data_IF_088338722759
#
_entry.id   IF_088338722759
#
_cell.length_a   1.000
_cell.length_b   1.000
_cell.length_c   1.000
_cell.angle_alpha   90.00
_cell.angle_beta   90.00
_cell.angle_gamma   90.00
#
_symmetry.space_group_name_H-M   'P 1'
#
loop_
_entity.id
_entity.type
_entity.pdbx_description
1 polymer ?
#
# COMPACT_ATOMS: atom_id res chain seq x y z
N UNK A 1 -13.94 2.28 17.61
CA UNK A 1 -13.04 1.21 17.16
C UNK A 1 -12.04 1.56 16.70
N UNK A 2 -10.59 1.50 17.13
CA UNK A 2 -9.49 2.15 16.46
C UNK A 2 -9.29 0.54 15.47
N UNK A 3 -10.13 0.91 14.39
CA UNK A 3 -9.39 -0.08 13.74
C UNK A 3 -8.40 0.08 12.67
N UNK A 4 -7.42 -1.37 12.06
CA UNK A 4 -7.02 -0.69 10.99
C UNK A 4 -7.67 -1.34 9.66
N UNK A 5 -8.11 -0.07 8.86
CA UNK A 5 -8.71 -0.06 7.82
C UNK A 5 -8.28 -0.95 6.35
N UNK A 6 -8.91 -2.02 5.88
CA UNK A 6 -7.98 -1.94 4.67
C UNK A 6 -8.02 -0.86 3.60
N UNK A 7 -6.69 -0.25 3.12
CA UNK A 7 -7.06 0.74 2.73
C UNK A 7 -6.25 0.01 1.02
N UNK A 8 -5.53 -0.81 0.36
CA UNK A 8 -5.44 -1.36 -0.45
C UNK A 8 -4.76 -2.55 -0.62
N UNK A 9 -4.60 -3.35 -1.59
CA UNK A 9 -3.67 -4.75 -1.93
C UNK A 9 -2.98 -4.04 -3.15
N UNK A 10 -2.24 -4.27 -3.28
CA UNK A 10 -0.61 -4.32 -4.38
C UNK A 10 -0.26 -5.36 -4.87
N UNK A 11 -0.51 -5.60 -6.38
CA UNK A 11 -0.02 -7.24 -6.53
C UNK A 11 0.87 -6.70 -7.90
N UNK A 12 2.06 -7.48 -8.08
CA UNK A 12 3.26 -7.90 -8.88
C UNK A 12 2.31 -7.70 -10.44
N UNK A 13 2.25 -7.39 -11.55
CA UNK A 13 1.67 -7.67 -12.96
C UNK A 13 3.08 -7.47 -13.87
N UNK A 14 3.07 -8.45 -14.63
CA UNK A 14 4.05 -8.58 -16.21
C UNK A 14 3.48 -7.56 -17.07
N UNK A 15 2.27 -7.27 -17.49
CA UNK A 15 2.01 -6.71 -18.59
C UNK A 15 0.93 -5.85 -18.04
N UNK A 16 1.14 -4.16 -18.01
CA UNK A 16 0.14 -3.31 -16.99
C UNK A 16 -0.90 -3.20 -18.09
N UNK A 17 -0.76 -3.01 -19.33
CA UNK A 17 -1.51 -2.62 -19.94
C UNK A 17 -2.86 -3.89 -20.47
N UNK A 18 -2.58 -4.83 -20.06
CA UNK A 18 -3.56 -5.78 -20.30
C UNK A 18 -4.02 -6.22 -18.96
N UNK A 19 -3.42 -5.91 -18.11
CA UNK A 19 -3.94 -6.32 -16.10
C UNK A 19 -4.84 -5.09 -15.89
N UNK A 20 -4.46 -3.53 -16.42
CA UNK A 20 -5.39 -2.45 -16.21
C UNK A 20 -6.40 -3.14 -17.50
N UNK A 21 -6.59 -3.66 -18.19
CA UNK A 21 -7.10 -3.92 -18.83
C UNK A 21 -8.48 -4.66 -18.43
N UNK A 22 -7.76 -5.86 -17.88
CA UNK A 22 -8.19 -7.18 -17.55
C UNK A 22 -9.47 -6.75 -15.98
N UNK A 23 -8.87 -5.89 -15.24
CA UNK A 23 -9.23 -5.09 -14.48
C UNK A 23 -10.59 -4.69 -14.30
N UNK A 24 -10.84 -3.71 -15.54
CA UNK A 24 -11.57 -2.82 -15.93
C UNK A 24 -12.73 -3.05 -16.65
N UNK A 25 -12.39 -4.72 -17.27
CA UNK A 25 -13.44 -5.63 -17.92
C UNK A 25 -14.29 -6.36 -16.59
N UNK A 26 -13.69 -6.61 -15.19
CA UNK A 26 -14.04 -6.67 -14.03
C UNK A 26 -15.27 -5.95 -13.44
N UNK A 27 -15.33 -4.71 -14.14
CA UNK A 27 -16.17 -3.22 -13.59
C UNK A 27 -15.16 -2.26 -12.40
N UNK A 28 -14.40 -2.57 -12.19
CA UNK A 28 -13.18 -1.41 -11.30
C UNK A 28 -12.96 -0.22 -12.14
N UNK A 29 -12.61 0.65 -11.26
CA UNK A 29 -12.64 2.28 -11.91
C UNK A 29 -10.85 2.28 -11.81
N UNK A 30 -10.52 2.87 -12.78
CA UNK A 30 -9.00 2.51 -12.65
C UNK A 30 -9.22 4.52 -12.85
N UNK A 31 -8.41 4.91 -11.84
CA UNK A 31 -7.59 6.47 -11.47
C UNK A 31 -6.69 6.60 -11.72
N UNK A 32 -5.65 6.04 -11.89
CA UNK A 32 -4.11 6.32 -12.37
C UNK A 32 -3.54 4.92 -12.94
N UNK A 33 -2.88 5.26 -14.11
CA UNK A 33 -2.32 4.40 -15.09
C UNK A 33 -0.73 4.76 -15.19
N UNK A 34 -0.04 4.07 -15.62
CA UNK A 34 1.47 4.35 -15.48
C UNK A 34 1.76 3.24 -16.22
N UNK A 35 3.33 3.12 -16.49
CA UNK A 35 3.93 1.80 -16.95
C UNK A 35 4.26 0.94 -15.30
N UNK A 36 5.16 2.09 -14.85
CA UNK A 36 4.98 1.45 -13.38
C UNK A 36 4.36 1.20 -12.08
N UNK A 37 2.64 1.62 -12.14
CA UNK A 37 2.21 1.19 -11.44
C UNK A 37 0.64 2.04 -11.99
N UNK A 38 0.07 1.07 -11.57
CA UNK A 38 -1.88 1.97 -11.29
C UNK A 38 -2.51 1.39 -10.49
N UNK A 39 -3.88 2.71 -10.30
CA UNK A 39 -4.22 2.33 -9.37
C UNK A 39 -5.82 2.10 -9.65
N UNK A 40 -6.57 1.30 -8.78
CA UNK A 40 -8.12 1.35 -9.04
C UNK A 40 -9.34 1.98 -7.64
N UNK A 41 -10.22 2.88 -7.86
CA UNK A 41 -10.55 3.02 -6.82
C UNK A 41 -11.24 2.25 -6.10
N UNK A 42 -11.39 1.16 -6.28
CA UNK A 42 -11.80 0.03 -5.27
C UNK A 42 -10.80 -0.50 -4.66
N UNK A 43 -9.20 -0.26 -4.81
CA UNK A 43 -8.29 -0.48 -3.88
C UNK A 43 -7.53 -1.47 -4.39
N UNK A 44 -7.08 -1.45 -5.76
CA UNK A 44 -6.34 -2.73 -5.90
C UNK A 44 -5.14 -1.64 -6.53
N UNK A 45 -4.00 -2.24 -6.12
CA UNK A 45 -2.90 -1.13 -7.33
C UNK A 45 -1.91 -2.29 -7.43
N UNK A 46 -1.45 -2.31 -9.10
CA UNK A 46 -0.82 -2.85 -9.92
C UNK A 46 0.30 -2.22 -10.30
N UNK A 47 1.43 -3.16 -9.49
CA UNK A 47 2.63 -2.68 -9.62
C UNK A 47 3.53 -3.73 -10.87
N UNK A 48 4.41 -2.48 -12.16
CA UNK A 48 4.25 -3.26 -13.21
C UNK A 48 6.14 -3.78 -12.84
N UNK A 49 6.39 -4.20 -13.59
CA UNK A 49 8.19 -4.87 -13.86
C UNK A 49 8.96 -4.07 -13.50
N UNK A 50 9.24 -2.52 -13.56
CA UNK A 50 9.98 -2.04 -12.92
C UNK A 50 9.83 -0.91 -12.06
N UNK A 51 9.04 -1.36 -11.22
CA UNK A 51 8.60 -0.96 -10.13
C UNK A 51 9.25 -1.50 -8.45
N UNK A 52 10.58 -0.90 -8.06
CA UNK A 52 10.97 -1.53 -7.30
C UNK A 52 11.05 -1.11 -5.83
N UNK A 53 9.83 0.41 -5.72
CA UNK A 53 10.25 0.92 -3.97
C UNK A 53 9.29 -0.12 -2.88
N UNK A 54 8.62 -1.12 -3.83
CA UNK A 54 7.72 -1.82 -2.40
C UNK A 54 7.35 -3.01 -3.58
N UNK A 55 7.43 -4.13 -2.70
CA UNK A 55 6.84 -5.14 -2.82
C UNK A 55 5.26 -5.73 -2.75
N UNK A 56 4.61 -6.79 -3.62
CA UNK A 56 3.60 -6.91 -3.38
C UNK A 56 3.20 -6.59 -1.97
N UNK A 57 1.86 -5.94 -1.65
CA UNK A 57 1.68 -5.63 -0.01
C UNK A 57 0.15 -5.52 0.06
N UNK A 58 -0.41 -5.75 1.58
CA UNK A 58 -1.20 -5.00 2.08
C UNK A 58 -1.38 -4.00 2.71
N UNK A 59 -2.41 -2.80 2.30
CA UNK A 59 -1.82 -1.63 3.10
C UNK A 59 -3.54 -1.19 3.84
N UNK A 60 -3.02 -0.69 5.40
CA UNK A 60 -4.30 -0.70 6.13
C UNK A 60 -4.22 0.88 6.18
N UNK A 61 -5.14 1.31 6.22
CA UNK A 61 -5.66 2.46 6.95
C UNK A 61 -5.68 3.40 8.23
N UNK A 62 -4.95 4.52 9.05
CA UNK A 62 -5.12 4.92 9.95
C UNK A 62 -5.67 6.31 9.92
N UNK A 63 -6.30 6.82 10.49
CA UNK A 63 -6.95 7.70 10.56
C UNK A 63 -6.34 9.28 10.81
N UNK A 64 -5.13 8.88 12.02
CA UNK A 64 -4.28 9.88 12.29
C UNK A 64 -2.95 10.06 11.74
N UNK A 65 -2.20 10.72 11.35
CA UNK A 65 -0.69 10.91 12.03
C UNK A 65 -0.30 10.29 12.88
N UNK A 66 -0.93 10.82 14.14
CA UNK A 66 -0.85 10.08 15.66
C UNK A 66 -0.67 8.74 15.34
N UNK A 67 -1.82 8.54 15.48
CA UNK A 67 -2.05 7.01 15.58
C UNK A 67 -0.64 6.24 14.59
N UNK A 68 -0.66 6.34 13.03
CA UNK A 68 0.34 5.72 12.69
C UNK A 68 1.70 5.69 12.84
N UNK A 69 2.15 6.69 13.93
CA UNK A 69 3.18 6.88 14.64
C UNK A 69 3.60 6.17 15.80
N UNK A 70 2.31 5.81 16.80
CA UNK A 70 2.18 5.29 17.36
C UNK A 70 1.77 3.69 17.26
N UNK A 71 1.05 3.22 16.11
CA UNK A 71 1.84 1.77 15.89
C UNK A 71 2.96 1.43 15.01
N UNK A 72 3.64 2.48 14.56
CA UNK A 72 4.99 2.23 14.17
C UNK A 72 5.90 2.00 15.57
N UNK A 73 5.57 2.91 16.47
CA UNK A 73 6.44 2.27 17.97
C UNK A 73 6.28 1.38 18.48
N UNK A 74 4.86 0.96 18.64
CA UNK A 74 4.12 -0.69 19.06
C UNK A 74 5.23 -1.46 18.54
N UNK A 75 4.85 -1.88 17.22
CA UNK A 75 5.50 -3.03 16.33
C UNK A 75 7.02 -2.59 16.53
N UNK A 76 7.50 -1.49 16.42
CA UNK A 76 9.03 -1.95 17.34
C UNK A 76 9.73 -2.51 18.44
N UNK A 77 8.73 -1.93 19.39
CA UNK A 77 8.77 -2.13 20.85
C UNK A 77 8.54 -4.20 20.48
N UNK A 78 7.92 -4.35 20.21
CA UNK A 78 7.31 -5.85 19.78
C UNK A 78 8.49 -6.32 18.86
N UNK A 79 9.72 -5.41 18.91
CA UNK A 79 10.92 -6.51 17.61
C UNK A 79 10.55 -6.55 16.53
N UNK A 80 9.46 -6.23 15.46
CA UNK A 80 9.04 -6.28 14.52
C UNK A 80 10.24 -4.92 13.66
N UNK A 81 10.85 -5.73 12.26
CA UNK A 81 11.52 -4.53 11.72
C UNK A 81 10.39 -3.26 11.14
N UNK A 82 10.45 -2.24 11.14
CA UNK A 82 9.85 -1.05 10.45
C UNK A 82 10.83 -0.65 9.94
N UNK A 83 10.47 0.07 8.50
CA UNK A 83 10.88 1.17 8.01
C UNK A 83 10.49 2.43 8.76
N UNK A 84 11.03 3.47 9.02
CA UNK A 84 10.24 4.73 9.23
C UNK A 84 8.98 5.41 8.39
N UNK A 85 8.57 6.23 8.71
CA UNK A 85 7.44 6.54 8.23
C UNK A 85 7.85 7.91 7.37
N UNK A 86 7.14 8.18 6.09
CA UNK A 86 7.73 8.91 4.84
C UNK A 86 6.56 9.79 4.20
N UNK A 87 6.96 10.44 4.02
CA UNK A 87 5.84 11.30 2.89
C UNK A 87 5.70 11.23 1.61
N UNK A 88 4.44 10.73 1.06
CA UNK A 88 4.70 10.35 -0.67
C UNK A 88 4.43 11.87 -0.84
N UNK A 89 4.55 11.68 -2.04
CA UNK A 89 4.08 12.87 -3.31
C UNK A 89 2.44 13.53 -3.17
N UNK A 90 1.77 12.27 -3.04
CA UNK A 90 0.35 12.19 -3.12
C UNK A 90 -0.22 12.93 -1.54
N UNK A 91 0.72 12.84 -0.72
CA UNK A 91 0.31 13.98 0.32
C UNK A 91 -0.04 12.81 1.12
N UNK A 92 0.39 11.44 1.38
CA UNK A 92 -0.11 10.38 2.22
C UNK A 92 1.01 10.37 3.24
N UNK A 93 1.24 9.84 4.22
CA UNK A 93 2.51 9.04 5.00
C UNK A 93 2.25 7.60 5.45
N UNK A 94 3.65 7.16 5.36
CA UNK A 94 2.89 5.72 5.69
C UNK A 94 4.39 5.17 5.98
N UNK A 95 4.71 3.32 6.60
CA UNK A 95 5.53 2.94 6.60
C UNK A 95 5.46 1.40 6.24
N UNK A 96 6.44 1.13 6.23
CA UNK A 96 6.38 -0.69 5.91
C UNK A 96 6.99 -1.73 6.89
N UNK A 97 6.52 -2.93 7.18
CA UNK A 97 7.12 -3.72 8.10
C UNK A 97 6.07 -5.05 7.10
N UNK A 98 6.99 -6.31 8.13
CA UNK A 98 6.32 -7.60 7.41
C UNK A 98 5.74 -8.46 8.72
N UNK A 99 4.88 -9.58 8.32
CA UNK A 99 4.62 -9.84 9.12
C UNK A 99 5.09 -10.81 9.71
N UNK A 100 4.75 -12.15 10.68
CA UNK A 100 5.22 -13.56 11.00
C UNK A 100 5.83 -14.31 9.65
N UNK A 101 5.11 -13.95 8.64
CA UNK A 101 5.67 -15.06 7.19
C UNK A 101 6.19 -13.92 6.44
N UNK A 102 6.76 -13.12 6.85
CA UNK A 102 7.54 -11.98 5.34
C UNK A 102 6.87 -11.57 4.55
N UNK A 103 5.33 -11.32 4.62
CA UNK A 103 4.15 -10.23 3.91
C UNK A 103 4.29 -9.23 3.62
N UNK A 104 4.93 -8.51 3.34
CA UNK A 104 5.02 -6.96 3.46
C UNK A 104 3.97 -6.03 3.76
N UNK A 105 3.65 -5.54 4.29
CA UNK A 105 2.76 -4.77 5.50
C UNK A 105 2.99 -3.66 4.74
N UNK A 106 1.52 -2.73 4.41
CA UNK A 106 1.84 -0.84 4.62
C UNK A 106 1.03 -0.34 5.53
N UNK A 107 1.14 0.85 6.43
CA UNK A 107 0.09 1.52 7.52
C UNK A 107 -0.10 2.73 6.76
N UNK A 108 -0.88 3.18 6.45
CA UNK A 108 -0.83 4.72 5.84
C UNK A 108 -2.31 5.52 5.97
N UNK A 109 -1.62 6.45 6.01
CA UNK A 109 -2.73 7.78 6.43
C UNK A 109 -2.68 9.12 5.27
N UNK A 110 -3.72 9.73 5.65
CA UNK A 110 -3.46 11.31 5.03
C UNK A 110 -2.46 12.31 5.79
N UNK A 111 -2.20 13.13 5.31
CA UNK A 111 -0.82 14.06 6.09
C UNK A 111 -1.37 15.61 6.34
#
# INVERSE_FOLDING_TARGET
>A
MTGNFLHHVAIRVKDMDRAVSYYMSLGFNCEWESEDWSYFEEGIALLGPGYNRADPHVAFYLETHEELKKKWKELMDMGYSCCRPYKHREGTVSFYTRDSEGNQLEFICQD
#
